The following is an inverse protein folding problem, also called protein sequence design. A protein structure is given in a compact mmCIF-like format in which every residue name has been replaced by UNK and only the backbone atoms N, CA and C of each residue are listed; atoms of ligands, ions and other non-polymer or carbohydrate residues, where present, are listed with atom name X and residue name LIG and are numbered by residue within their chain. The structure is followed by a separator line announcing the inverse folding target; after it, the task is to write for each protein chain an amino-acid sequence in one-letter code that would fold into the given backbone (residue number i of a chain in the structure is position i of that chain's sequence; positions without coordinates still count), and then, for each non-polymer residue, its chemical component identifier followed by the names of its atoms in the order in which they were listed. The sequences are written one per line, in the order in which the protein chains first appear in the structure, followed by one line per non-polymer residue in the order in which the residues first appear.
data_IF_867708970916
#
_entry.id   IF_867708970916
#
_cell.length_a   1.000
_cell.length_b   1.000
_cell.length_c   1.000
_cell.angle_alpha   90.00
_cell.angle_beta   90.00
_cell.angle_gamma   90.00
#
_symmetry.space_group_name_H-M   'P 1'
#
loop_
_entity.id
_entity.type
_entity.pdbx_description
1 polymer ?
#
# COMPACT_ATOMS: atom_id res chain seq x y z
N UNK A 1 -19.85 10.48 5.00
CA UNK A 1 -18.73 9.28 5.35
C UNK A 1 -19.18 8.64 5.22
N UNK A 2 -18.15 7.37 4.50
CA UNK A 2 -18.22 5.93 4.57
C UNK A 2 -18.36 5.20 5.54
N UNK A 3 -18.77 4.33 5.91
CA UNK A 3 -18.27 3.63 7.28
C UNK A 3 -17.22 2.33 7.00
N UNK A 4 -16.39 2.18 8.26
CA UNK A 4 -15.82 1.02 8.51
C UNK A 4 -16.55 -0.54 8.46
N UNK A 5 -16.04 -0.92 6.88
CA UNK A 5 -16.39 -1.97 7.06
C UNK A 5 -16.18 -3.22 7.22
N UNK A 6 -16.65 -4.28 8.08
CA UNK A 6 -15.78 -5.07 8.99
C UNK A 6 -15.10 -5.81 8.37
N UNK A 7 -13.88 -6.40 9.08
CA UNK A 7 -12.45 -6.86 8.67
C UNK A 7 -13.70 -8.24 7.90
N UNK A 8 -12.76 -8.89 6.74
CA UNK A 8 -12.68 -10.30 5.75
C UNK A 8 -11.65 -10.90 6.77
N UNK A 9 -11.65 -12.43 6.44
CA UNK A 9 -10.63 -13.39 6.79
C UNK A 9 -10.79 -13.96 5.75
N UNK A 10 -9.65 -14.29 5.29
CA UNK A 10 -9.53 -15.77 4.64
C UNK A 10 -8.56 -16.43 4.78
N UNK A 11 -8.47 -18.11 4.39
CA UNK A 11 -7.27 -19.02 5.07
C UNK A 11 -6.33 -18.83 3.94
N UNK A 12 -6.63 -18.73 2.89
CA UNK A 12 -5.65 -18.62 1.86
C UNK A 12 -4.82 -16.99 1.96
N UNK A 13 -4.83 -16.41 3.19
CA UNK A 13 -4.02 -15.30 3.12
C UNK A 13 -2.75 -15.66 3.85
N UNK A 14 -1.87 -15.08 3.19
CA UNK A 14 -0.26 -15.64 3.30
C UNK A 14 -0.04 -15.35 4.78
N UNK A 15 0.54 -16.18 5.43
CA UNK A 15 1.21 -15.72 6.98
C UNK A 15 2.38 -15.15 6.87
N UNK A 16 2.33 -14.33 7.04
CA UNK A 16 4.17 -13.58 7.43
C UNK A 16 5.13 -14.45 8.60
N UNK A 17 4.65 -15.39 9.19
CA UNK A 17 5.21 -16.37 9.94
C UNK A 17 6.18 -17.17 9.12
N UNK A 18 5.37 -17.71 7.67
CA UNK A 18 5.90 -18.63 7.17
C UNK A 18 6.97 -18.19 6.29
N UNK A 19 7.32 -16.78 5.67
CA UNK A 19 8.39 -16.27 5.17
C UNK A 19 9.79 -15.99 6.39
N UNK A 20 9.39 -16.05 7.51
CA UNK A 20 10.58 -15.91 8.09
C UNK A 20 12.04 -16.71 8.53
N UNK A 21 12.28 -16.74 7.35
CA UNK A 21 13.31 -18.25 7.09
C UNK A 21 14.34 -17.80 8.38
N UNK A 22 15.60 -19.11 8.38
CA UNK A 22 16.88 -18.98 9.72
C UNK A 22 17.10 -18.07 9.26
N UNK A 23 17.38 -18.37 7.81
CA UNK A 23 18.98 -17.10 7.24
C UNK A 23 18.44 -15.63 7.17
N UNK A 24 17.43 -15.25 7.70
CA UNK A 24 17.26 -14.01 7.93
C UNK A 24 17.91 -13.24 8.91
N UNK A 25 19.36 -12.36 8.36
CA UNK A 25 19.71 -11.74 9.61
C UNK A 25 18.58 -10.96 10.70
N UNK A 26 19.08 -11.12 12.19
CA UNK A 26 18.64 -10.34 13.06
C UNK A 26 18.12 -8.83 12.54
N UNK A 27 16.85 -7.98 12.40
CA UNK A 27 16.97 -6.63 12.51
C UNK A 27 17.35 -5.64 13.55
N UNK A 28 17.83 -4.42 12.90
CA UNK A 28 18.27 -3.85 13.78
C UNK A 28 17.50 -3.35 14.92
N UNK A 29 18.27 -3.11 16.55
CA UNK A 29 17.44 -2.99 17.60
C UNK A 29 16.69 -1.38 17.06
N UNK A 30 16.63 -0.40 16.45
CA UNK A 30 15.88 0.10 15.91
C UNK A 30 15.89 0.41 14.13
N UNK A 31 14.90 0.89 13.19
CA UNK A 31 14.63 0.83 11.85
C UNK A 31 13.70 2.21 11.85
N UNK A 32 13.81 3.39 11.26
CA UNK A 32 13.13 4.55 11.01
C UNK A 32 12.85 4.44 9.58
N UNK A 33 12.25 3.74 9.30
CA UNK A 33 11.51 3.76 7.71
C UNK A 33 11.78 5.15 6.49
N UNK A 34 11.05 5.77 7.48
CA UNK A 34 10.60 7.52 7.34
C UNK A 34 12.10 8.54 6.53
N UNK A 35 12.87 8.03 7.90
CA UNK A 35 14.25 8.56 7.67
C UNK A 35 14.92 8.33 6.51
N UNK A 36 14.83 6.55 5.98
CA UNK A 36 15.01 6.24 4.59
C UNK A 36 14.93 7.04 3.53
N UNK A 37 13.45 7.04 3.64
CA UNK A 37 12.73 7.14 2.68
C UNK A 37 12.74 8.69 2.00
N UNK A 38 13.08 9.55 3.09
CA UNK A 38 13.24 10.79 2.94
C UNK A 38 14.47 11.29 2.68
N UNK A 39 15.59 10.80 3.07
CA UNK A 39 16.83 10.48 2.67
C UNK A 39 16.93 10.35 1.00
N UNK A 40 16.35 8.95 0.81
CA UNK A 40 16.63 8.78 -0.32
C UNK A 40 15.79 9.17 -1.68
N UNK A 41 14.59 10.01 -1.40
CA UNK A 41 13.59 10.66 -2.22
C UNK A 41 14.03 11.81 -2.64
N UNK A 42 14.77 13.07 -0.95
CA UNK A 42 15.25 14.16 -0.84
C UNK A 42 13.84 15.10 -1.16
N UNK A 43 12.76 14.29 -0.81
CA UNK A 43 11.55 15.14 -0.75
C UNK A 43 11.15 15.27 1.09
N UNK A 44 11.07 16.80 1.33
CA UNK A 44 11.13 17.11 2.98
C UNK A 44 10.22 17.25 3.27
N UNK A 45 8.96 17.84 2.16
CA UNK A 45 7.47 17.97 1.98
C UNK A 45 6.61 17.13 2.84
N UNK A 46 6.34 16.61 3.93
CA UNK A 46 5.12 15.64 4.23
C UNK A 46 4.34 15.73 3.37
N UNK A 47 3.39 16.79 2.72
CA UNK A 47 2.90 16.66 1.90
C UNK A 47 2.65 16.37 0.64
N UNK A 48 3.89 16.36 -0.07
CA UNK A 48 4.05 15.89 -1.65
C UNK A 48 4.27 14.68 -1.44
N UNK A 49 5.21 13.59 0.15
CA UNK A 49 5.87 12.75 0.00
C UNK A 49 4.11 11.80 0.32
N UNK A 50 3.82 11.97 1.57
CA UNK A 50 2.68 11.27 1.76
C UNK A 50 1.11 12.32 1.56
N UNK A 51 1.07 12.35 0.68
CA UNK A 51 -0.76 13.76 0.72
C UNK A 51 -1.71 12.73 1.59
N UNK A 52 -2.41 13.45 2.04
CA UNK A 52 -3.80 12.80 2.64
C UNK A 52 -4.61 12.23 1.76
N UNK A 53 -4.30 11.90 0.47
CA UNK A 53 -5.60 11.74 -0.88
C UNK A 53 -6.69 11.55 -0.50
N UNK A 54 -7.55 12.66 -0.01
CA UNK A 54 -8.64 13.29 0.43
C UNK A 54 -9.47 11.86 1.60
N UNK A 55 -8.37 11.42 2.59
CA UNK A 55 -8.78 9.99 3.17
C UNK A 55 -9.30 11.54 4.66
N UNK A 56 -9.02 12.91 4.36
CA UNK A 56 -9.72 13.68 4.97
C UNK A 56 -11.38 14.23 4.86
N UNK A 57 -11.45 13.63 3.48
CA UNK A 57 -12.82 14.27 3.25
C UNK A 57 -13.66 12.84 2.84
N UNK A 58 -13.17 11.82 2.21
CA UNK A 58 -13.88 10.33 2.25
C UNK A 58 -12.85 9.06 2.13
N UNK A 59 -14.20 8.12 2.32
CA UNK A 59 -13.56 6.74 2.93
C UNK A 59 -12.40 6.10 1.94
N UNK A 60 -11.37 6.73 1.78
CA UNK A 60 -10.38 6.11 0.77
C UNK A 60 -9.29 5.39 1.65
N UNK A 61 -9.46 5.53 3.15
CA UNK A 61 -8.37 5.38 4.09
C UNK A 61 -7.44 4.09 3.40
N UNK A 62 -8.69 2.99 2.70
CA UNK A 62 -7.42 1.55 2.08
C UNK A 62 -6.72 1.97 0.79
N UNK A 63 -7.15 2.97 0.13
CA UNK A 63 -6.69 3.28 -1.20
C UNK A 63 -5.63 4.45 -1.12
N UNK A 64 -5.93 5.03 0.05
CA UNK A 64 -4.50 6.02 0.26
C UNK A 64 -3.40 5.09 0.95
N UNK A 65 -3.70 4.40 2.13
CA UNK A 65 -2.50 3.18 2.47
C UNK A 65 -1.98 2.05 1.46
N UNK A 66 -2.80 1.88 -0.05
CA UNK A 66 -2.41 1.33 -1.32
C UNK A 66 -1.05 2.90 -1.30
N UNK A 67 -1.66 3.90 -1.87
CA UNK A 67 -0.40 4.62 -2.39
C UNK A 67 0.43 4.89 -1.29
N UNK A 68 0.59 5.06 0.08
CA UNK A 68 1.36 5.44 1.00
C UNK A 68 2.41 4.09 1.08
N UNK A 69 2.10 3.17 1.08
CA UNK A 69 2.66 1.67 0.89
C UNK A 69 3.77 1.67 -0.33
N UNK A 70 3.00 2.01 -1.69
CA UNK A 70 3.83 2.17 -2.61
C UNK A 70 5.14 3.06 -2.66
N UNK A 71 4.49 4.51 -2.16
CA UNK A 71 5.44 5.56 -1.70
C UNK A 71 7.04 5.05 -0.88
N UNK A 72 6.61 4.39 0.11
CA UNK A 72 7.41 3.73 0.97
C UNK A 72 8.27 2.54 0.33
N UNK A 73 7.65 2.05 -0.06
CA UNK A 73 8.72 1.07 -0.96
C UNK A 73 9.27 1.64 -2.11
N UNK A 74 9.27 2.74 -2.70
CA UNK A 74 9.61 2.90 -3.79
C UNK A 74 10.82 3.69 -3.27
N UNK A 75 10.63 4.63 -1.97
CA UNK A 75 11.33 5.13 -1.17
C UNK A 75 12.29 4.38 -1.13
N UNK A 76 12.29 3.23 -0.44
CA UNK A 76 13.70 2.35 0.18
C UNK A 76 14.16 2.15 -1.40
N UNK A 77 13.66 1.17 -2.65
CA UNK A 77 14.32 1.40 -3.82
C UNK A 77 14.95 3.14 -4.75
N UNK A 78 14.66 3.77 -3.50
CA UNK A 78 15.15 4.81 -4.41
C UNK A 78 14.27 5.61 -5.64
N UNK A 79 13.25 4.88 -5.57
CA UNK A 79 12.75 5.39 -7.10
C UNK A 79 11.83 6.62 -6.87
N UNK A 80 11.51 7.65 -7.47
CA UNK A 80 10.62 8.69 -7.22
C UNK A 80 9.63 9.01 -8.21
N UNK A 81 8.58 8.50 -8.04
CA UNK A 81 7.73 8.37 -8.52
C UNK A 81 6.36 8.16 -7.47
N UNK A 82 5.50 9.52 -7.09
CA UNK A 82 4.61 9.09 -6.28
C UNK A 82 3.32 9.15 -6.84
N UNK A 83 2.29 8.80 -6.39
CA UNK A 83 0.91 8.43 -6.36
C UNK A 83 0.24 10.30 -6.31
N UNK A 84 -0.40 10.14 -7.86
CA UNK A 84 -0.86 11.78 -7.88
C UNK A 84 -2.25 11.31 -6.89
N UNK A 85 -2.98 12.41 -6.12
CA UNK A 85 -3.80 12.16 -5.40
C UNK A 85 -5.38 11.90 -6.66
N UNK A 86 -5.32 12.75 -7.83
CA UNK A 86 -6.24 12.52 -8.39
C UNK A 86 -6.46 10.92 -8.59
N UNK A 87 -5.37 10.22 -9.36
CA UNK A 87 -5.09 8.47 -9.40
C UNK A 87 -5.43 8.23 -8.44
N UNK A 88 -5.51 8.18 -6.99
CA UNK A 88 -6.03 7.58 -6.05
C UNK A 88 -7.16 7.35 -5.86
N UNK A 89 -7.79 8.82 -5.67
CA UNK A 89 -9.27 9.17 -5.60
C UNK A 89 -9.76 8.71 -6.99
N UNK A 90 -9.40 8.27 -8.27
CA UNK A 90 -9.87 7.81 -9.35
C UNK A 90 -10.01 6.36 -9.12
N UNK A 91 -9.25 5.69 -8.31
CA UNK A 91 -9.23 4.05 -8.27
C UNK A 91 -9.46 4.05 -6.53
N UNK A 92 -10.10 4.73 -5.95
CA UNK A 92 -11.44 4.73 -4.95
C UNK A 92 -12.70 4.40 -5.85
N UNK A 93 -13.41 5.79 -6.68
CA UNK A 93 -14.31 5.85 -7.40
C UNK A 93 -14.66 4.39 -8.18
N UNK A 94 -13.61 3.86 -8.81
CA UNK A 94 -13.73 2.23 -9.67
C UNK A 94 -14.16 1.36 -8.58
N UNK A 95 -13.41 0.92 -7.44
CA UNK A 95 -13.35 -0.06 -6.73
C UNK A 95 -14.93 -0.06 -5.81
N UNK A 96 -15.61 1.80 -5.28
CA UNK A 96 -16.66 1.79 -4.95
C UNK A 96 -17.75 1.59 -5.69
N UNK A 97 -17.85 1.87 -7.04
CA UNK A 97 -18.99 2.26 -8.50
C UNK A 97 -19.20 3.20 -8.31
N UNK A 98 -18.33 4.36 -7.60
CA UNK A 98 -18.80 6.01 -7.44
C UNK A 98 -19.32 6.48 -5.66
N UNK A 99 -20.29 6.02 -5.27
CA UNK A 99 -20.70 6.26 -3.86
C UNK A 99 -19.47 6.32 -3.07
N UNK A 100 -19.53 7.02 -1.95
CA UNK A 100 -18.61 7.13 -0.83
C UNK A 100 -19.33 5.92 0.05
N UNK A 101 -18.77 4.84 0.04
CA UNK A 101 -19.02 3.99 0.78
C UNK A 101 -18.28 3.05 1.93
N UNK A 102 -16.69 3.67 1.54
CA UNK A 102 -15.57 2.98 1.91
C UNK A 102 -14.98 1.29 1.67
N UNK A 103 -14.23 0.45 1.52
CA UNK A 103 -13.67 -0.63 0.92
C UNK A 103 -12.92 -1.40 2.20
N UNK A 104 -13.01 -2.60 1.78
CA UNK A 104 -12.63 -3.92 2.57
C UNK A 104 -11.17 -4.10 2.11
N UNK A 105 -10.04 -3.68 3.06
CA UNK A 105 -8.55 -4.01 2.56
C UNK A 105 -8.39 -5.19 2.31
N UNK A 106 -9.12 -6.25 2.47
CA UNK A 106 -8.55 -7.48 1.93
C UNK A 106 -8.89 -7.56 0.33
N UNK A 107 -10.48 -6.81 0.22
CA UNK A 107 -10.47 -7.19 -1.19
C UNK A 107 -9.39 -5.98 -2.02
N UNK A 108 -8.77 -4.90 -1.60
CA UNK A 108 -8.71 -3.81 -1.87
C UNK A 108 -6.69 -4.87 -2.31
N UNK A 109 -6.66 -5.17 -1.30
CA UNK A 109 -5.24 -6.50 -1.30
C UNK A 109 -5.44 -7.10 -2.39
N UNK A 110 -6.41 -7.76 -2.58
CA UNK A 110 -6.40 -9.01 -3.74
C UNK A 110 -7.04 -7.99 -5.27
N UNK A 111 -7.40 -6.76 -5.32
CA UNK A 111 -7.48 -5.82 -6.51
C UNK A 111 -5.87 -5.43 -7.19
N UNK A 112 -5.51 -4.88 -6.30
CA UNK A 112 -3.83 -4.73 -6.19
C UNK A 112 -2.93 -5.80 -6.84
N UNK A 113 -3.54 -7.27 -5.97
CA UNK A 113 -2.65 -8.40 -6.71
C UNK A 113 -2.63 -9.31 -7.61
N UNK A 114 -4.27 -8.80 -8.37
CA UNK A 114 -4.51 -8.96 -9.88
C UNK A 114 -4.29 -8.07 -10.77
N UNK A 115 -4.41 -6.92 -10.45
CA UNK A 115 -4.62 -5.69 -11.30
C UNK A 115 -3.05 -4.66 -11.01
N UNK A 116 -1.94 -4.19 -11.54
CA UNK A 116 -0.78 -3.72 -11.66
C UNK A 116 -1.55 -2.37 -10.79
N UNK A 117 -1.08 -1.59 -9.21
CA UNK A 117 -1.62 -0.22 -9.08
C UNK A 117 -0.40 0.66 -9.14
N UNK A 118 -0.72 2.20 -9.97
CA UNK A 118 0.60 2.58 -10.15
C UNK A 118 1.54 1.93 -10.84
N UNK A 119 1.47 0.61 -11.59
CA UNK A 119 2.53 0.14 -12.08
C UNK A 119 3.68 -0.80 -10.96
N UNK A 120 3.31 -0.89 -9.83
CA UNK A 120 3.57 -1.88 -9.20
C UNK A 120 2.82 -3.01 -8.74
N UNK A 121 3.07 -4.35 -8.45
CA UNK A 121 2.64 -5.36 -8.65
C UNK A 121 2.84 -6.06 -7.08
N UNK A 122 1.84 -6.79 -6.45
CA UNK A 122 2.10 -7.14 -5.03
C UNK A 122 2.20 -9.07 -5.65
N UNK A 123 3.76 -9.49 -5.63
CA UNK A 123 3.92 -11.16 -5.62
C UNK A 123 3.00 -11.74 -4.70
N UNK A 124 2.41 -12.62 -5.57
CA UNK A 124 1.84 -14.12 -5.18
C UNK A 124 3.23 -15.16 -4.68
N UNK A 125 2.97 -16.42 -4.39
CA UNK A 125 3.94 -17.45 -4.18
C UNK A 125 3.88 -17.77 -5.53
N UNK A 126 5.34 -17.06 -6.00
CA UNK A 126 5.96 -17.90 -7.09
C UNK A 126 5.88 -19.18 -6.94
N UNK A 127 4.89 -20.16 -7.82
CA UNK A 127 5.35 -21.45 -8.26
C UNK A 127 6.64 -21.70 -8.00
N UNK A 128 7.58 -22.38 -7.25
CA UNK A 128 8.81 -22.38 -7.92
C UNK A 128 8.98 -23.27 -9.32
N UNK A 129 9.46 -22.33 -9.99
CA UNK A 129 9.89 -23.59 -11.49
C UNK A 129 10.75 -24.62 -11.12
N UNK A 130 10.14 -26.04 -11.56
CA UNK A 130 10.87 -27.02 -11.46
C UNK A 130 12.19 -27.21 -11.92
#
# INVERSE_FOLDING_TARGET
MARKHPPKTDYRTLRFKDYLKAGIAPPPASYNVLDTVYQNLKIKDPTKLFPVDGNDQIGDCTIAAVAHAITVYRGLLKTKKIMAQAAVQKLYDHLTGGPDTGLNELDVLNYWRANPVAADEILGPTTPTA
#
